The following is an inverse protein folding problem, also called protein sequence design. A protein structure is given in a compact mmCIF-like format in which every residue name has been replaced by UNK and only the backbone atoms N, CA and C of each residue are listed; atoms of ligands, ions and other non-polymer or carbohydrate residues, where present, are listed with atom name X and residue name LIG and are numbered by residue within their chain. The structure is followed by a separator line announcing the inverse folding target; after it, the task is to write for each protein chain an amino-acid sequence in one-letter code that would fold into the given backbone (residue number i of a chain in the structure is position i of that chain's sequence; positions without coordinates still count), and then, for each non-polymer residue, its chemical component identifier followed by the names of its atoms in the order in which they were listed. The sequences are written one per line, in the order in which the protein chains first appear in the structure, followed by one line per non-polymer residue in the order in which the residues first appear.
data_IF_972645563439
#
_entry.id   IF_972645563439
#
_cell.length_a   1.000
_cell.length_b   1.000
_cell.length_c   1.000
_cell.angle_alpha   90.00
_cell.angle_beta   90.00
_cell.angle_gamma   90.00
#
_symmetry.space_group_name_H-M   'P 1'
#
loop_
_entity.id
_entity.type
_entity.pdbx_description
1 polymer ?
#
# COMPACT_ATOMS: atom_id res chain seq x y z
N UNK A 1 4.28 -10.03 -0.01
CA UNK A 1 3.14 -9.74 0.29
C UNK A 1 1.83 -9.36 -0.64
N UNK A 2 0.72 -10.05 -0.57
CA UNK A 2 -0.33 -9.39 -1.17
C UNK A 2 -1.71 -9.43 -0.99
N UNK A 3 -2.49 -8.97 -2.00
CA UNK A 3 -4.09 -8.25 -1.81
C UNK A 3 -4.77 -10.22 -1.72
N UNK A 4 -5.83 -10.34 -0.64
CA UNK A 4 -6.26 -11.04 -1.28
C UNK A 4 -6.85 -11.90 -2.33
N UNK A 5 -5.98 -11.06 -3.64
CA UNK A 5 -6.50 -11.47 -5.14
C UNK A 5 -5.71 -12.89 -5.19
N UNK A 6 -6.92 -13.82 -6.12
CA UNK A 6 -6.66 -15.40 -6.21
C UNK A 6 -5.59 -15.37 -8.14
N UNK A 7 -5.94 -14.19 -8.46
CA UNK A 7 -5.33 -14.20 -9.59
C UNK A 7 -3.77 -13.74 -9.11
N UNK A 8 -3.46 -12.85 -8.70
CA UNK A 8 -2.49 -12.22 -8.51
C UNK A 8 -1.43 -13.23 -7.68
N UNK A 9 -1.92 -14.18 -6.44
CA UNK A 9 -1.36 -15.05 -6.19
C UNK A 9 -0.89 -16.44 -7.15
N UNK A 10 -2.15 -16.36 -7.89
CA UNK A 10 -1.61 -17.59 -9.04
C UNK A 10 -0.10 -17.11 -10.02
N UNK A 11 -0.10 -15.90 -10.21
CA UNK A 11 0.52 -15.57 -11.20
C UNK A 11 2.26 -15.29 -10.52
N UNK A 12 2.07 -14.90 -9.23
CA UNK A 12 3.15 -15.68 -8.45
C UNK A 12 3.84 -16.90 -8.33
N UNK A 13 2.82 -17.34 -8.22
CA UNK A 13 2.99 -18.91 -7.95
C UNK A 13 4.17 -19.57 -9.41
N UNK A 14 3.09 -19.17 -10.54
CA UNK A 14 3.73 -19.77 -11.83
C UNK A 14 5.28 -18.88 -12.36
N UNK A 15 5.00 -17.57 -11.77
CA UNK A 15 6.68 -17.27 -12.30
C UNK A 15 7.50 -17.28 -11.04
N UNK A 16 7.66 -17.66 -9.72
CA UNK A 16 8.26 -17.67 -9.07
C UNK A 16 7.84 -18.70 -7.85
N UNK A 17 8.29 -19.98 -8.43
CA UNK A 17 7.82 -21.04 -7.82
C UNK A 17 8.18 -21.54 -6.55
N UNK A 18 9.36 -20.90 -5.89
CA UNK A 18 9.29 -20.52 -4.17
C UNK A 18 9.08 -19.51 -4.05
N UNK A 19 8.34 -18.87 -3.87
CA UNK A 19 7.91 -17.59 -3.23
C UNK A 19 7.16 -17.79 -2.21
N UNK A 20 7.52 -17.60 -0.90
CA UNK A 20 6.09 -17.22 0.68
C UNK A 20 5.68 -16.30 0.16
N UNK A 21 4.45 -16.39 -0.33
CA UNK A 21 3.17 -15.76 -0.49
C UNK A 21 2.41 -15.57 0.83
N UNK A 22 2.26 -14.02 1.30
CA UNK A 22 1.16 -13.52 2.34
C UNK A 22 0.20 -12.27 2.42
N UNK A 23 -0.33 -13.20 2.79
CA UNK A 23 -1.91 -12.16 2.61
C UNK A 23 -1.81 -11.08 3.26
N UNK A 24 -1.80 -9.63 3.50
CA UNK A 24 -2.02 -8.34 3.71
C UNK A 24 -3.06 -8.30 4.59
N UNK A 25 -2.73 -7.98 6.30
CA UNK A 25 -4.07 -8.03 7.04
C UNK A 25 -4.37 -6.86 7.02
N UNK A 26 -3.93 -5.39 6.20
CA UNK A 26 -4.97 -4.36 5.86
C UNK A 26 -5.88 -4.74 5.69
N UNK A 27 -5.76 -5.79 3.96
CA UNK A 27 -6.80 -5.58 3.27
C UNK A 27 -8.30 -6.89 3.70
N UNK A 28 -7.35 -7.54 4.39
CA UNK A 28 -8.22 -8.70 5.25
C UNK A 28 -9.20 -8.14 6.41
N UNK A 29 -8.65 -7.52 7.17
CA UNK A 29 -9.71 -6.95 8.01
C UNK A 29 -10.94 -5.82 7.78
N UNK A 30 -10.87 -5.22 6.79
CA UNK A 30 -11.91 -4.41 5.91
C UNK A 30 -12.78 -5.40 5.34
N UNK A 31 -12.69 -6.53 4.84
CA UNK A 31 -13.06 -7.42 4.22
C UNK A 31 -13.98 -8.32 5.25
N UNK A 32 -13.66 -8.61 6.36
CA UNK A 32 -13.80 -8.95 7.41
C UNK A 32 -14.98 -7.99 8.09
N UNK A 33 -14.76 -6.73 8.15
CA UNK A 33 -15.43 -5.98 8.93
C UNK A 33 -16.90 -5.20 8.41
N UNK A 34 -16.72 -5.72 6.59
CA UNK A 34 -18.07 -5.49 5.72
C UNK A 34 -18.81 -6.65 5.73
N UNK A 35 -18.04 -8.02 6.16
CA UNK A 35 -18.99 -9.07 6.48
C UNK A 35 -19.69 -8.92 7.40
N UNK A 36 -18.79 -8.54 8.50
CA UNK A 36 -19.82 -8.38 9.88
C UNK A 36 -20.51 -7.35 10.47
N UNK A 37 -20.86 -6.33 9.46
CA UNK A 37 -21.81 -5.21 9.46
C UNK A 37 -22.65 -6.26 9.00
N UNK A 38 -22.83 -6.70 7.68
CA UNK A 38 -24.22 -6.72 6.77
C UNK A 38 -24.44 -8.00 7.56
N UNK A 39 -23.88 -9.50 7.66
CA UNK A 39 -24.28 -10.48 8.02
C UNK A 39 -24.77 -10.68 9.74
N UNK A 40 -24.03 -9.98 10.09
CA UNK A 40 -24.32 -9.96 12.02
C UNK A 40 -25.63 -8.30 11.99
N UNK A 41 -26.97 -8.38 11.59
CA UNK A 41 -27.46 -7.54 11.92
C UNK A 41 -28.71 -7.99 12.43
N UNK A 42 -29.16 -7.46 13.80
CA UNK A 42 -30.74 -8.33 14.05
C UNK A 42 -31.34 -7.49 13.44
N UNK A 43 -32.00 -8.37 12.49
CA UNK A 43 -33.55 -7.72 11.80
C UNK A 43 -34.63 -7.41 13.07
N UNK A 44 -34.93 -5.84 12.68
CA UNK A 44 -36.17 -5.42 13.20
C UNK A 44 -37.28 -6.09 12.37
N UNK A 45 -37.58 -7.18 13.58
CA UNK A 45 -38.94 -7.88 13.03
C UNK A 45 -40.00 -7.49 13.40
N UNK A 46 -41.24 -7.14 12.58
CA UNK A 46 -42.55 -6.47 13.06
C UNK A 46 -43.33 -7.61 14.24
N UNK A 47 -42.70 -8.71 14.28
CA UNK A 47 -43.25 -9.45 15.73
C UNK A 47 -41.95 -10.42 16.33
N UNK A 48 -41.09 -10.06 17.10
CA UNK A 48 -40.68 -11.35 18.01
C UNK A 48 -40.07 -10.26 19.04
N UNK A 49 -40.67 -10.60 20.37
CA UNK A 49 -39.95 -9.64 21.16
C UNK A 49 -38.20 -10.15 21.53
N UNK A 50 -38.05 -9.74 21.26
CA UNK A 50 -36.49 -9.20 21.46
C UNK A 50 -35.60 -8.51 20.83
N UNK A 51 -36.25 -6.99 20.65
CA UNK A 51 -35.31 -5.83 19.96
C UNK A 51 -34.09 -5.74 20.65
N UNK A 52 -33.26 -6.63 20.32
CA UNK A 52 -31.65 -6.30 20.64
C UNK A 52 -31.42 -4.75 19.74
N UNK A 53 -30.77 -4.05 20.89
CA UNK A 53 -30.69 -2.11 20.65
C UNK A 53 -29.36 -2.08 20.18
N UNK A 54 -29.11 -1.00 19.30
CA UNK A 54 -28.15 -0.65 18.13
C UNK A 54 -26.87 -0.81 18.74
N UNK A 55 -26.91 -0.78 20.41
CA UNK A 55 -25.90 -1.06 21.08
C UNK A 55 -25.50 -2.40 21.10
N UNK A 56 -26.24 -3.42 21.38
CA UNK A 56 -26.55 -5.18 21.76
C UNK A 56 -25.72 -5.31 20.29
N UNK A 57 -26.09 -4.99 19.49
CA UNK A 57 -25.64 -5.48 17.82
C UNK A 57 -24.29 -4.51 18.01
N UNK A 58 -23.68 -3.42 18.31
CA UNK A 58 -22.15 -3.57 18.30
C UNK A 58 -21.35 -3.99 18.96
N UNK A 59 -21.79 -4.52 20.63
CA UNK A 59 -20.97 -5.04 21.54
C UNK A 59 -20.94 -6.50 20.61
N UNK A 60 -21.84 -6.63 20.05
CA UNK A 60 -21.69 -8.29 19.28
C UNK A 60 -20.42 -8.33 18.06
N UNK A 61 -20.77 -7.35 17.57
CA UNK A 61 -19.35 -6.98 16.20
C UNK A 61 -18.58 -7.37 16.95
N UNK A 62 -18.20 -5.97 17.91
CA UNK A 62 -16.64 -6.01 18.59
C UNK A 62 -16.10 -7.53 19.43
N UNK A 63 -16.86 -8.02 19.73
CA UNK A 63 -16.56 -9.67 20.29
C UNK A 63 -16.25 -10.10 19.42
N UNK A 64 -16.96 -10.20 17.87
CA UNK A 64 -16.73 -11.43 17.06
C UNK A 64 -15.20 -10.48 16.59
N UNK A 65 -14.79 -9.26 16.11
CA UNK A 65 -13.63 -8.84 15.77
C UNK A 65 -12.55 -8.92 16.35
N UNK A 66 -13.03 -8.87 18.07
CA UNK A 66 -11.77 -9.25 19.16
C UNK A 66 -11.60 -10.96 18.98
N UNK A 67 -12.23 -11.79 18.23
CA UNK A 67 -12.06 -13.31 18.33
C UNK A 67 -11.45 -13.58 17.09
N UNK A 68 -11.88 -12.61 15.67
CA UNK A 68 -11.15 -12.89 14.62
C UNK A 68 -9.55 -12.41 14.85
N UNK A 69 -9.16 -11.32 15.39
CA UNK A 69 -7.71 -10.94 15.94
C UNK A 69 -7.31 -11.77 17.09
N UNK A 70 -7.92 -12.59 17.98
CA UNK A 70 -6.84 -13.75 18.66
C UNK A 70 -6.45 -14.81 17.89
N UNK A 71 -7.49 -15.22 16.80
CA UNK A 71 -7.15 -16.15 15.80
C UNK A 71 -5.84 -15.36 15.25
N UNK A 72 -6.26 -14.38 14.39
CA UNK A 72 -5.11 -13.43 13.75
C UNK A 72 -3.63 -13.60 14.27
N UNK A 73 -3.69 -13.19 15.63
CA UNK A 73 -2.37 -13.38 16.01
C UNK A 73 -2.09 -14.39 17.01
N UNK A 74 -2.08 -15.79 17.33
CA UNK A 74 -2.33 -16.97 17.47
C UNK A 74 -0.72 -17.73 17.25
N UNK A 75 -0.28 -17.93 18.63
CA UNK A 75 1.41 -17.83 18.25
C UNK A 75 1.41 -19.32 17.68
N UNK A 76 0.97 -20.24 17.84
CA UNK A 76 1.02 -21.59 16.83
C UNK A 76 -0.37 -22.52 16.58
N UNK A 77 -0.17 -22.92 15.47
CA UNK A 77 -1.48 -23.69 15.25
C UNK A 77 -2.31 -24.67 16.22
N UNK A 78 -1.88 -24.94 17.52
CA UNK A 78 -3.03 -25.64 18.43
C UNK A 78 -3.63 -24.64 19.00
N UNK A 79 -3.29 -23.40 19.69
CA UNK A 79 -3.44 -22.01 19.90
C UNK A 79 -4.88 -21.23 19.10
N UNK A 80 -4.51 -21.87 17.63
CA UNK A 80 -5.20 -21.18 16.68
C UNK A 80 -6.49 -21.74 16.28
N UNK A 81 -6.07 -23.19 16.61
CA UNK A 81 -7.37 -24.85 16.28
C UNK A 81 -8.07 -24.50 17.16
N UNK A 82 -8.57 -24.20 18.75
CA UNK A 82 -8.57 -24.19 19.92
C UNK A 82 -9.31 -22.53 19.74
N UNK A 83 -8.63 -21.61 19.22
CA UNK A 83 -8.97 -20.33 18.89
C UNK A 83 -10.66 -20.64 17.80
N UNK A 84 -10.40 -20.90 17.12
CA UNK A 84 -11.11 -20.84 16.33
C UNK A 84 -12.39 -21.98 16.85
N UNK A 85 -12.49 -22.90 17.45
CA UNK A 85 -13.18 -23.70 17.93
C UNK A 85 -14.16 -23.04 18.85
N UNK A 86 -13.38 -22.26 19.55
CA UNK A 86 -14.29 -21.26 20.81
C UNK A 86 -15.19 -20.48 19.91
N UNK A 87 -14.40 -19.90 18.60
CA UNK A 87 -15.14 -18.76 17.82
C UNK A 87 -16.54 -19.68 17.16
N UNK A 88 -16.30 -20.67 16.74
CA UNK A 88 -17.17 -21.49 16.00
C UNK A 88 -18.02 -21.52 17.23
N UNK A 89 -18.11 -21.97 18.29
CA UNK A 89 -18.88 -22.85 19.40
C UNK A 89 -19.42 -21.31 19.97
N UNK A 90 -19.56 -20.18 20.07
CA UNK A 90 -19.60 -19.04 20.70
C UNK A 90 -20.06 -18.22 19.68
N UNK A 91 -20.33 -18.69 18.46
CA UNK A 91 -20.92 -17.58 17.44
C UNK A 91 -21.92 -18.61 16.28
N UNK A 92 -22.17 -19.40 16.45
CA UNK A 92 -23.14 -20.61 15.92
C UNK A 92 -24.40 -20.22 15.60
N UNK A 93 -25.29 -18.65 16.38
CA UNK A 93 -25.87 -17.78 15.88
C UNK A 93 -25.62 -17.32 14.30
N UNK A 94 -24.65 -17.20 14.15
CA UNK A 94 -24.25 -16.24 12.96
C UNK A 94 -23.87 -17.41 11.88
N UNK A 95 -24.65 -18.29 11.15
CA UNK A 95 -24.02 -19.36 9.97
C UNK A 95 -23.98 -18.46 9.24
N UNK A 96 -24.42 -17.43 8.47
CA UNK A 96 -23.97 -17.39 6.93
C UNK A 96 -22.65 -16.20 7.33
N UNK A 97 -22.23 -16.09 8.59
CA UNK A 97 -20.79 -15.22 8.65
C UNK A 97 -19.82 -16.35 8.68
N UNK A 98 -20.32 -17.40 9.67
CA UNK A 98 -19.55 -18.92 9.74
C UNK A 98 -18.90 -19.27 7.93
N UNK A 99 -20.29 -19.95 7.51
CA UNK A 99 -20.38 -20.23 6.21
C UNK A 99 -19.11 -19.38 5.64
N UNK A 100 -19.44 -18.45 5.43
CA UNK A 100 -18.15 -17.29 5.03
C UNK A 100 -16.72 -17.23 5.25
N UNK A 101 -16.34 -16.99 6.36
CA UNK A 101 -15.23 -17.64 7.42
C UNK A 101 -14.69 -19.06 6.28
N UNK A 102 -15.66 -19.86 6.95
CA UNK A 102 -14.79 -21.44 6.80
C UNK A 102 -14.81 -21.64 5.00
N UNK A 103 -15.71 -21.15 4.12
CA UNK A 103 -15.43 -21.66 2.74
C UNK A 103 -14.13 -20.44 2.23
N UNK A 104 -14.21 -18.89 2.71
CA UNK A 104 -13.22 -17.91 2.23
C UNK A 104 -11.86 -17.81 3.15
N UNK A 105 -12.01 -18.08 3.98
CA UNK A 105 -10.69 -17.85 5.05
C UNK A 105 -9.91 -19.10 5.33
N UNK A 106 -10.44 -20.16 5.78
CA UNK A 106 -9.68 -20.83 6.66
C UNK A 106 -9.19 -21.87 5.39
N UNK A 107 -9.77 -22.27 4.25
CA UNK A 107 -8.75 -22.56 3.30
C UNK A 107 -7.35 -22.04 3.07
N UNK A 108 -6.57 -20.91 3.11
CA UNK A 108 -5.90 -19.40 3.47
C UNK A 108 -5.34 -19.78 4.87
N UNK A 109 -5.28 -20.16 5.53
CA UNK A 109 -5.08 -20.00 7.03
C UNK A 109 -3.89 -19.92 7.36
N UNK A 110 -2.93 -20.54 6.83
CA UNK A 110 -1.47 -20.68 6.46
C UNK A 110 -0.74 -19.45 5.63
N UNK A 111 -1.14 -18.65 4.71
CA UNK A 111 -1.58 -17.14 4.00
C UNK A 111 -0.88 -16.31 5.36
N UNK A 112 -1.74 -16.16 6.14
CA UNK A 112 -2.31 -14.80 6.99
C UNK A 112 -2.26 -14.99 8.19
N UNK A 113 -2.58 -16.26 8.86
CA UNK A 113 -2.13 -16.42 10.69
C UNK A 113 -0.66 -16.50 11.25
N UNK A 114 -0.52 -15.57 11.70
CA UNK A 114 0.58 -15.93 12.98
C UNK A 114 1.28 -17.30 12.94
N UNK A 115 0.73 -17.76 13.20
CA UNK A 115 0.93 -19.39 14.06
C UNK A 115 1.84 -20.36 12.77
N UNK A 116 1.55 -19.69 11.33
CA UNK A 116 2.24 -20.45 10.41
C UNK A 116 3.14 -19.30 9.72
N UNK A 117 3.92 -18.34 10.32
CA UNK A 117 4.94 -17.23 10.34
C UNK A 117 5.82 -17.28 10.80
N UNK A 118 6.45 -18.54 11.45
CA UNK A 118 7.52 -18.06 12.53
C UNK A 118 8.34 -17.32 12.25
N UNK A 119 8.82 -17.02 10.81
CA UNK A 119 9.98 -15.90 10.43
C UNK A 119 10.07 -14.99 9.81
N UNK A 120 8.77 -14.73 9.79
CA UNK A 120 8.23 -12.96 9.16
C UNK A 120 8.54 -11.99 10.43
N UNK A 121 9.30 -10.70 9.84
CA UNK A 121 9.85 -9.97 11.06
C UNK A 121 8.65 -8.65 10.91
N UNK A 122 7.88 -8.65 9.76
CA UNK A 122 7.12 -7.86 9.76
C UNK A 122 5.53 -7.37 10.01
N UNK A 123 4.96 -6.54 10.84
CA UNK A 123 3.67 -6.53 11.26
C UNK A 123 2.85 -5.85 9.65
N UNK A 124 2.31 -6.30 9.27
CA UNK A 124 2.13 -6.05 7.87
C UNK A 124 0.86 -4.60 7.79
N UNK A 125 0.55 -4.40 8.59
CA UNK A 125 -0.54 -3.21 8.88
C UNK A 125 0.40 -1.85 8.91
N UNK A 126 1.84 -1.91 9.91
CA UNK A 126 2.38 -0.89 10.20
C UNK A 126 3.00 -0.50 9.21
N UNK A 127 3.62 -1.55 8.33
CA UNK A 127 4.29 -0.42 6.90
C UNK A 127 3.81 -0.34 5.79
N UNK A 128 2.43 -1.03 5.69
CA UNK A 128 1.40 -0.46 4.32
C UNK A 128 0.99 1.18 5.02
N UNK A 129 0.67 0.62 6.30
CA UNK A 129 -0.24 1.81 6.81
C UNK A 129 0.37 3.14 6.83
N UNK A 130 2.15 2.96 7.25
CA UNK A 130 2.90 4.24 7.46
C UNK A 130 3.03 5.05 6.10
N UNK A 131 3.13 3.86 5.16
CA UNK A 131 3.26 4.41 3.46
C UNK A 131 2.32 4.89 3.29
N UNK A 132 1.39 4.32 3.11
CA UNK A 132 -0.29 5.02 2.65
C UNK A 132 -0.11 6.59 3.60
N UNK A 133 0.48 6.91 4.75
CA UNK A 133 0.22 7.76 5.35
C UNK A 133 0.98 9.26 5.11
N UNK A 134 2.35 8.75 4.70
CA UNK A 134 3.31 9.33 4.10
C UNK A 134 2.47 9.60 2.91
N UNK A 135 2.31 8.80 1.65
CA UNK A 135 1.85 9.41 0.97
C UNK A 135 0.24 10.18 0.58
N UNK A 136 -0.50 9.77 1.55
CA UNK A 136 -1.59 11.08 1.57
C UNK A 136 -1.01 12.31 2.48
N UNK A 137 0.22 12.24 3.47
CA UNK A 137 0.27 13.43 3.73
C UNK A 137 0.95 14.21 3.11
N UNK A 138 2.08 13.94 2.58
CA UNK A 138 3.13 14.57 1.60
C UNK A 138 2.73 15.22 0.07
N UNK A 139 1.69 14.19 -0.75
CA UNK A 139 1.25 14.05 -1.86
C UNK A 139 0.05 14.23 -2.03
N UNK A 140 -1.51 14.46 -0.77
CA UNK A 140 -2.40 14.33 -1.43
C UNK A 140 -3.77 15.07 -0.16
N UNK A 141 -2.12 15.47 1.10
CA UNK A 141 -3.17 16.92 1.68
C UNK A 141 -3.37 16.02 2.71
N UNK A 142 -3.95 14.79 3.34
CA UNK A 142 -4.25 14.05 3.74
C UNK A 142 -5.92 14.04 3.54
N UNK A 143 -6.42 14.16 2.46
CA UNK A 143 -7.67 14.07 2.32
C UNK A 143 -8.14 12.33 2.33
N UNK A 144 -9.41 12.29 3.34
CA UNK A 144 -10.22 11.64 3.47
C UNK A 144 -10.78 11.06 2.87
N UNK A 145 -10.95 10.65 1.46
CA UNK A 145 -11.49 10.00 0.58
C UNK A 145 -11.07 9.31 -0.59
N UNK A 146 -9.77 9.10 -0.43
CA UNK A 146 -8.98 8.65 -1.43
C UNK A 146 -8.38 7.47 -0.96
N UNK A 147 -8.79 6.18 -1.67
CA UNK A 147 -8.60 4.97 -1.57
C UNK A 147 -6.65 5.48 -1.94
N UNK A 148 -5.87 5.57 -2.12
CA UNK A 148 -4.23 5.54 -2.48
C UNK A 148 -4.06 4.69 -3.30
N UNK A 149 -4.68 3.84 -3.18
CA UNK A 149 -4.39 2.16 -4.32
C UNK A 149 -5.06 2.74 -5.50
N UNK A 150 -6.11 3.15 -5.45
CA UNK A 150 -7.14 3.84 -6.94
C UNK A 150 -6.66 4.82 -7.49
N UNK A 151 -5.99 5.54 -6.63
CA UNK A 151 -5.55 6.85 -7.18
C UNK A 151 -3.73 7.06 -7.86
N UNK A 152 -2.83 5.78 -7.32
CA UNK A 152 -1.85 5.01 -7.93
C UNK A 152 -1.86 4.70 -8.77
N UNK A 153 -2.81 3.81 -8.96
CA UNK A 153 -3.29 2.79 -9.99
C UNK A 153 -3.88 3.85 -11.22
N UNK A 154 -4.50 4.73 -11.02
CA UNK A 154 -5.21 5.98 -11.66
C UNK A 154 -4.04 7.16 -12.35
N UNK A 155 -3.13 6.94 -11.23
CA UNK A 155 -1.73 7.97 -11.78
C UNK A 155 -0.79 6.89 -12.52
N UNK A 156 -0.40 5.71 -12.60
CA UNK A 156 0.42 4.36 -13.60
C UNK A 156 -0.61 4.64 -14.34
N UNK A 157 -1.99 4.82 -14.37
CA UNK A 157 -2.44 4.76 -15.57
C UNK A 157 -3.02 6.22 -16.31
N UNK A 158 -2.36 7.16 -15.62
CA UNK A 158 -2.23 8.69 -16.37
C UNK A 158 -1.76 8.90 -17.87
N UNK A 159 -0.53 8.12 -18.52
CA UNK A 159 -0.92 8.17 -19.95
C UNK A 159 -1.95 7.86 -20.63
N UNK A 160 -3.06 6.94 -20.26
CA UNK A 160 -4.41 6.93 -21.12
C UNK A 160 -5.26 7.61 -20.62
N UNK A 161 -5.24 8.40 -19.24
CA UNK A 161 -6.17 8.46 -18.33
C UNK A 161 -6.60 10.47 -18.66
N UNK A 162 -4.99 10.42 -19.68
CA UNK A 162 -5.14 12.12 -19.56
C UNK A 162 -5.95 12.92 -21.20
N UNK A 163 -5.95 11.62 -21.58
CA UNK A 163 -6.98 12.21 -23.16
C UNK A 163 -8.23 12.12 -22.76
N UNK A 164 -8.80 11.72 -21.64
CA UNK A 164 -10.39 11.32 -21.67
C UNK A 164 -10.97 12.59 -20.73
N UNK A 165 -10.55 13.49 -19.64
CA UNK A 165 -10.89 14.00 -18.53
C UNK A 165 -10.68 15.25 -18.71
N UNK A 166 -9.94 15.75 -19.02
CA UNK A 166 -9.49 17.52 -19.52
C UNK A 166 -9.18 17.71 -17.77
N UNK A 167 -8.68 17.12 -16.74
CA UNK A 167 -7.38 17.52 -15.91
C UNK A 167 -6.49 18.79 -15.80
N UNK A 168 -7.15 19.48 -15.37
CA UNK A 168 -6.20 20.90 -15.97
C UNK A 168 -4.71 20.64 -15.28
N UNK A 169 -3.59 19.85 -15.93
CA UNK A 169 -2.48 19.24 -16.15
C UNK A 169 -1.56 20.27 -15.33
N UNK A 170 -0.36 20.10 -14.43
CA UNK A 170 0.70 20.48 -14.94
C UNK A 170 1.44 19.89 -16.56
N UNK A 171 0.64 21.02 -17.27
CA UNK A 171 1.34 20.95 -18.88
C UNK A 171 2.46 21.94 -18.51
N UNK A 172 3.91 20.99 -19.11
CA UNK A 172 5.00 21.59 -19.56
C UNK A 172 5.01 22.04 -20.54
N UNK A 173 5.58 23.45 -20.28
CA UNK A 173 5.51 23.85 -21.36
C UNK A 173 6.31 22.98 -22.67
N UNK A 174 6.47 23.16 -24.12
CA UNK A 174 6.97 22.55 -25.25
C UNK A 174 8.08 22.76 -24.88
N UNK A 175 8.78 23.67 -24.07
CA UNK A 175 9.94 23.76 -23.92
C UNK A 175 10.77 22.73 -22.73
N UNK A 176 9.94 22.44 -21.79
CA UNK A 176 10.25 21.46 -21.19
C UNK A 176 9.88 20.44 -21.26
N UNK A 177 8.62 19.77 -22.32
CA UNK A 177 8.56 18.63 -22.72
C UNK A 177 9.70 18.55 -23.47
N UNK A 178 10.36 19.46 -24.33
CA UNK A 178 11.56 19.21 -25.24
C UNK A 178 12.70 18.84 -24.46
N UNK A 179 12.99 19.45 -23.44
CA UNK A 179 13.93 19.32 -22.68
C UNK A 179 14.15 17.69 -22.02
N UNK A 180 12.65 17.25 -21.78
CA UNK A 180 12.36 16.22 -20.95
C UNK A 180 12.61 14.82 -21.55
N UNK A 181 11.91 15.31 -23.30
CA UNK A 181 12.34 13.89 -24.33
C UNK A 181 13.64 13.92 -24.61
N UNK A 182 14.69 14.95 -24.67
CA UNK A 182 15.97 15.21 -24.99
C UNK A 182 16.66 14.29 -23.37
N UNK A 183 16.52 14.60 -22.29
CA UNK A 183 17.01 14.05 -21.17
C UNK A 183 17.11 12.59 -21.19
N UNK A 184 15.55 11.75 -21.62
CA UNK A 184 15.36 10.50 -21.35
C UNK A 184 16.31 9.60 -22.53
N UNK A 185 17.07 10.79 -23.78
CA UNK A 185 17.11 9.87 -24.67
C UNK A 185 19.10 10.24 -24.46
N UNK A 186 19.24 10.18 -23.21
CA UNK A 186 20.83 10.22 -23.17
C UNK A 186 21.21 8.89 -22.31
N UNK A 187 22.11 8.30 -22.75
CA UNK A 187 22.73 7.53 -22.18
C UNK A 187 23.00 7.17 -20.50
N UNK A 188 22.59 5.79 -20.01
CA UNK A 188 22.53 5.98 -18.58
C UNK A 188 24.44 6.08 -17.97
N UNK A 189 25.09 5.28 -18.76
CA UNK A 189 26.49 5.46 -18.09
C UNK A 189 27.38 7.28 -18.79
N UNK A 190 26.88 7.27 -20.11
CA UNK A 190 26.92 8.61 -20.30
C UNK A 190 26.66 9.95 -19.08
N UNK A 191 25.73 9.74 -18.34
CA UNK A 191 25.11 10.06 -17.25
C UNK A 191 25.84 10.06 -16.00
N UNK A 192 25.94 8.76 -15.30
CA UNK A 192 26.79 8.47 -14.44
C UNK A 192 28.58 9.41 -14.47
N UNK A 193 29.11 9.05 -15.96
CA UNK A 193 30.52 10.32 -15.84
C UNK A 193 30.67 11.60 -15.72
N UNK A 194 29.12 12.12 -16.09
CA UNK A 194 28.99 13.37 -15.68
C UNK A 194 29.01 14.07 -14.42
N UNK A 195 28.99 12.68 -13.48
CA UNK A 195 28.80 13.50 -11.88
C UNK A 195 29.86 13.39 -11.35
N UNK A 196 30.67 14.19 -10.73
CA UNK A 196 31.54 14.29 -9.91
C UNK A 196 31.70 13.80 -8.73
N UNK A 197 32.25 13.61 -7.81
CA UNK A 197 31.98 13.68 -6.25
C UNK A 197 33.46 14.38 -5.64
N UNK A 198 32.85 15.99 -4.71
CA UNK A 198 34.35 16.98 -4.42
C UNK A 198 34.42 16.71 -3.31
N UNK A 199 33.51 16.49 -2.48
CA UNK A 199 33.75 16.48 -1.06
C UNK A 199 32.29 15.21 -0.47
N UNK A 200 32.74 15.07 1.10
CA UNK A 200 31.72 14.59 1.85
C UNK A 200 30.02 15.52 1.63
N UNK A 201 29.17 14.33 1.10
CA UNK A 201 27.96 15.43 0.53
C UNK A 201 27.93 16.50 -0.48
N UNK A 202 29.06 16.68 -1.31
CA UNK A 202 29.18 17.67 -2.28
C UNK A 202 29.47 17.04 -3.53
N UNK A 203 28.37 17.20 -4.72
CA UNK A 203 28.72 16.93 -5.96
C UNK A 203 28.70 17.80 -7.06
N UNK A 204 29.44 17.51 -7.87
CA UNK A 204 29.34 18.86 -9.36
C UNK A 204 28.97 18.06 -10.47
N UNK A 205 27.86 18.39 -11.24
CA UNK A 205 27.16 17.52 -12.62
C UNK A 205 27.91 18.62 -13.60
N UNK A 206 28.17 17.87 -14.66
CA UNK A 206 28.90 18.97 -16.08
C UNK A 206 27.20 18.89 -16.79
N UNK A 207 27.12 20.33 -17.16
CA UNK A 207 25.61 20.62 -17.94
C UNK A 207 25.66 19.60 -19.19
N UNK A 208 24.69 19.37 -19.60
CA UNK A 208 25.06 18.29 -21.37
C UNK A 208 24.63 19.40 -22.36
N UNK A 209 24.35 20.61 -21.99
CA UNK A 209 24.28 21.54 -23.01
C UNK A 209 25.19 22.60 -23.42
N UNK A 210 26.09 22.73 -22.57
CA UNK A 210 27.04 24.02 -22.19
C UNK A 210 28.40 23.07 -21.63
N UNK A 211 29.62 22.42 -22.08
CA UNK A 211 30.48 21.60 -21.53
C UNK A 211 31.65 22.64 -20.45
N UNK A 212 31.19 24.00 -20.50
CA UNK A 212 31.73 24.37 -19.71
C UNK A 212 30.89 24.63 -18.18
N UNK A 213 29.65 24.40 -18.56
CA UNK A 213 29.01 24.69 -17.22
C UNK A 213 28.84 23.59 -15.96
N UNK A 214 28.79 24.21 -14.87
CA UNK A 214 29.12 22.80 -13.65
C UNK A 214 27.97 23.34 -12.91
N UNK A 215 26.52 22.34 -12.30
CA UNK A 215 25.97 22.43 -10.82
C UNK A 215 26.74 21.81 -9.81
N UNK A 216 26.63 22.29 -9.07
CA UNK A 216 27.00 21.88 -7.15
C UNK A 216 25.45 21.44 -6.89
N UNK A 217 25.88 20.95 -6.04
CA UNK A 217 24.95 19.81 -5.65
C UNK A 217 24.85 19.09 -3.90
N UNK A 218 24.42 20.05 -3.35
CA UNK A 218 24.91 19.65 -1.67
C UNK A 218 23.38 18.76 -0.78
N UNK A 219 24.15 17.44 -0.74
CA UNK A 219 23.14 16.39 -0.19
C UNK A 219 23.10 16.59 1.32
N UNK A 220 22.35 15.55 1.76
CA UNK A 220 22.53 16.05 3.37
C UNK A 220 21.32 14.52 3.84
N UNK A 221 22.09 13.85 4.72
CA UNK A 221 20.75 12.64 4.56
C UNK A 221 20.31 11.70 3.89
N UNK A 222 21.39 11.19 2.91
CA UNK A 222 20.59 11.02 1.32
C UNK A 222 19.37 11.78 0.67
N UNK A 223 19.67 12.85 0.94
CA UNK A 223 18.48 13.76 0.49
C UNK A 223 19.24 15.07 -0.48
N UNK A 224 18.60 15.59 -1.89
CA UNK A 224 19.43 16.45 -1.92
C UNK A 224 19.22 18.05 -1.44
N UNK A 225 19.68 18.55 -0.79
CA UNK A 225 19.11 19.64 -0.07
C UNK A 225 19.27 20.99 -1.09
N UNK A 226 20.37 21.65 -1.73
CA UNK A 226 20.58 22.83 -2.20
C UNK A 226 21.28 22.04 -3.94
N UNK A 227 20.78 22.77 -4.94
CA UNK A 227 21.23 23.05 -6.09
C UNK A 227 21.41 24.16 -6.98
N UNK A 228 22.29 24.59 -7.05
CA UNK A 228 23.14 25.82 -8.11
C UNK A 228 22.12 26.10 -9.30
N UNK A 229 21.13 25.17 -10.03
CA UNK A 229 20.15 25.01 -10.89
C UNK A 229 19.41 26.27 -10.95
N UNK A 230 19.55 27.25 -11.87
CA UNK A 230 18.68 28.31 -11.54
C UNK A 230 17.33 28.35 -11.90
N UNK A 231 16.72 26.87 -12.29
CA UNK A 231 15.15 27.12 -12.28
C UNK A 231 15.13 26.26 -10.85
N UNK A 232 14.50 26.70 -9.97
CA UNK A 232 14.02 26.60 -8.48
C UNK A 232 13.06 26.35 -8.26
N UNK A 233 12.17 26.85 -9.58
CA UNK A 233 10.32 27.12 -9.57
C UNK A 233 9.38 25.35 -9.28
N UNK A 234 10.16 24.59 -9.32
CA UNK A 234 9.47 23.10 -9.50
C UNK A 234 10.09 22.33 -9.52
N UNK A 235 10.67 21.30 -8.45
CA UNK A 235 11.15 20.43 -8.37
C UNK A 235 12.67 20.00 -8.59
N UNK A 236 13.64 20.29 -8.32
CA UNK A 236 15.51 20.02 -8.94
C UNK A 236 14.97 18.62 -9.87
N UNK A 237 15.36 18.90 -11.07
CA UNK A 237 15.43 18.17 -12.35
C UNK A 237 16.95 16.68 -11.97
N UNK A 238 17.49 17.31 -11.23
CA UNK A 238 19.13 16.07 -11.00
C UNK A 238 18.30 15.57 -9.36
N UNK A 239 17.09 15.56 -9.09
CA UNK A 239 16.36 14.44 -7.86
C UNK A 239 16.86 12.99 -8.26
N UNK A 240 16.35 12.80 -9.82
CA UNK A 240 16.34 11.50 -10.36
C UNK A 240 17.72 10.83 -10.82
N UNK A 241 18.72 11.59 -9.90
CA UNK A 241 20.04 11.15 -10.09
C UNK A 241 20.64 10.40 -9.08
N UNK A 242 20.56 10.99 -7.48
CA UNK A 242 20.99 10.88 -6.62
C UNK A 242 20.88 9.41 -6.01
N UNK A 243 19.99 8.97 -6.82
CA UNK A 243 19.89 7.36 -5.98
C UNK A 243 20.65 6.63 -6.37
N UNK A 244 21.92 6.39 -6.03
CA UNK A 244 23.00 4.95 -6.56
C UNK A 244 23.42 4.26 -5.89
#
# INVERSE_FOLDING_TARGET
MVDCSPTEIAAIKEVFANADILLCHWHIKPAWETHIKRDISFKRGFNEKISKSTHDTELVRDRISANLNSMMYSETPEAFDLAHQLFLAENKEFEVFLAYFNRLWLPRKELRFKAWKQNTSFHTNNLIESHHNQLKTFYLGRSRSLRVDRLVYLLSQVDTIKAAHDFGGFRLTANEEKKGRAAYCIDYDITCSVVEQLEENVYQCRAFIEDILFYKMDTKEDFLKNCSYPDQTKMCKHIFWSTA
#
